data_IF_745269524794
#
_entry.id   IF_745269524794
#
_cell.length_a   1.000
_cell.length_b   1.000
_cell.length_c   1.000
_cell.angle_alpha   90.00
_cell.angle_beta   90.00
_cell.angle_gamma   90.00
#
_symmetry.space_group_name_H-M   'P 1'
#
loop_
_entity.id
_entity.type
_entity.pdbx_description
1 polymer ?
#
# COMPACT_ATOMS: atom_id res chain seq x y z
N UNK A 1 13.49 5.07 -8.55
CA UNK A 1 13.31 5.88 -7.58
C UNK A 1 14.95 6.25 -6.70
N UNK A 2 15.72 4.92 -6.59
CA UNK A 2 16.85 4.84 -5.90
C UNK A 2 17.96 5.47 -7.26
N UNK A 3 17.93 4.97 -8.10
CA UNK A 3 18.91 5.43 -9.19
C UNK A 3 18.63 7.21 -9.12
N UNK A 4 17.57 7.21 -9.03
CA UNK A 4 17.15 8.79 -9.72
C UNK A 4 17.74 9.57 -8.40
N UNK A 5 17.67 9.03 -7.12
CA UNK A 5 17.85 10.24 -5.73
C UNK A 5 19.19 10.17 -5.91
N UNK A 6 20.13 8.76 -6.10
CA UNK A 6 21.80 8.84 -5.73
C UNK A 6 22.10 9.44 -7.06
N UNK A 7 21.42 9.23 -7.97
CA UNK A 7 22.29 10.56 -9.37
C UNK A 7 22.38 11.92 -9.06
N UNK A 8 20.60 12.52 -8.61
CA UNK A 8 20.08 14.00 -8.20
C UNK A 8 21.14 14.29 -6.90
N UNK A 9 21.41 13.66 -6.47
CA UNK A 9 22.66 13.74 -5.01
C UNK A 9 23.83 13.94 -5.40
N UNK A 10 24.25 13.20 -6.53
CA UNK A 10 25.60 12.62 -6.30
C UNK A 10 26.01 11.99 -5.61
N UNK A 11 25.08 11.47 -4.35
CA UNK A 11 25.58 10.18 -2.90
C UNK A 11 25.13 8.81 -3.45
N UNK A 12 26.41 8.28 -4.23
CA UNK A 12 26.10 6.94 -4.90
C UNK A 12 25.68 5.55 -3.36
N UNK A 13 26.29 5.75 -2.31
CA UNK A 13 25.99 5.00 -1.01
C UNK A 13 24.64 5.56 -0.38
N UNK A 14 23.89 6.64 -0.86
CA UNK A 14 22.47 7.09 -0.25
C UNK A 14 21.47 6.17 -0.16
N UNK A 15 21.40 5.76 1.26
CA UNK A 15 20.17 4.03 1.61
C UNK A 15 18.67 5.08 1.25
N UNK A 16 18.08 4.47 0.47
CA UNK A 16 16.62 4.96 0.21
C UNK A 16 15.78 3.88 0.32
N UNK A 17 14.79 3.44 1.42
CA UNK A 17 13.80 2.75 1.48
C UNK A 17 12.52 3.44 0.88
N UNK A 18 11.85 2.38 0.28
CA UNK A 18 10.48 2.51 -0.06
C UNK A 18 9.61 1.81 0.53
N UNK A 19 8.58 2.18 1.25
CA UNK A 19 7.19 1.59 1.99
C UNK A 19 6.21 1.54 0.96
N UNK A 20 5.79 0.41 0.52
CA UNK A 20 4.67 -0.04 -0.22
C UNK A 20 3.29 0.54 0.19
N UNK A 21 2.29 1.55 -0.40
CA UNK A 21 0.95 1.82 0.58
C UNK A 21 0.49 0.73 0.25
N UNK A 22 -1.07 1.10 0.39
CA UNK A 22 -1.85 -0.07 0.13
C UNK A 22 -2.07 -0.29 -1.07
N UNK A 23 -2.43 -0.66 -2.35
CA UNK A 23 -2.04 -0.94 -3.49
C UNK A 23 -2.94 -2.40 -4.04
N UNK A 24 -3.44 -2.88 -3.50
CA UNK A 24 -4.01 -4.37 -3.47
C UNK A 24 -4.58 -3.81 -5.17
N UNK A 25 -5.38 -3.00 -5.32
CA UNK A 25 -6.68 -2.70 -6.31
C UNK A 25 -5.98 -1.30 -6.97
N UNK A 26 -4.60 -1.13 -7.07
CA UNK A 26 -3.93 -0.23 -8.05
C UNK A 26 -3.19 -0.90 -8.59
N UNK A 27 -3.24 -0.06 -10.13
CA UNK A 27 -2.07 -0.03 -11.43
C UNK A 27 -1.45 0.93 -11.95
N UNK A 28 -0.06 0.45 -12.14
CA UNK A 28 0.60 1.71 -12.82
C UNK A 28 0.11 1.97 -14.35
N UNK A 29 -0.24 1.18 -14.60
CA UNK A 29 -1.05 0.63 -16.12
C UNK A 29 -2.07 2.66 -16.01
N UNK A 30 -1.34 2.84 -17.18
CA UNK A 30 -2.34 4.35 -17.67
C UNK A 30 -3.55 3.39 -18.66
N UNK A 31 -4.63 2.87 -17.97
CA UNK A 31 -5.58 2.17 -18.93
C UNK A 31 -6.63 3.83 -19.63
N UNK A 32 -6.41 4.58 -19.44
CA UNK A 32 -6.70 5.58 -19.98
C UNK A 32 -5.76 6.49 -21.18
N UNK A 33 -5.01 5.96 -21.22
CA UNK A 33 -3.47 6.68 -21.76
C UNK A 33 -4.28 6.33 -23.46
N UNK A 34 -3.91 7.17 -24.84
CA UNK A 34 -4.62 7.35 -26.06
C UNK A 34 -3.13 6.37 -26.65
N UNK A 35 -2.15 6.36 -25.81
CA UNK A 35 -1.11 5.58 -27.01
C UNK A 35 -0.56 4.60 -25.94
N UNK A 36 -0.08 3.80 -26.71
CA UNK A 36 0.32 1.91 -25.83
C UNK A 36 1.48 2.38 -25.02
N UNK A 37 1.52 1.98 -23.39
CA UNK A 37 2.37 1.98 -22.72
C UNK A 37 3.71 1.76 -23.11
N UNK A 38 4.92 2.21 -22.43
CA UNK A 38 6.27 1.80 -22.79
C UNK A 38 6.72 0.51 -22.53
N UNK A 39 7.22 -0.22 -23.04
CA UNK A 39 7.83 -1.64 -22.27
C UNK A 39 8.61 -1.54 -21.27
N UNK A 40 8.72 -2.89 -20.71
CA UNK A 40 8.93 -2.86 -18.95
C UNK A 40 9.81 -2.38 -18.10
N UNK A 41 11.20 -1.82 -18.91
CA UNK A 41 12.18 -1.34 -18.05
C UNK A 41 11.84 0.00 -18.49
N UNK A 42 11.67 0.39 -19.99
CA UNK A 42 10.93 2.35 -19.41
C UNK A 42 9.91 2.66 -18.44
N UNK A 43 9.23 1.20 -18.26
CA UNK A 43 7.88 1.82 -17.49
C UNK A 43 8.37 1.66 -16.06
N UNK A 44 9.59 0.80 -15.59
CA UNK A 44 9.82 0.82 -14.52
C UNK A 44 10.86 2.49 -14.07
N UNK A 45 11.07 2.56 -14.91
CA UNK A 45 12.42 3.76 -14.92
C UNK A 45 11.72 5.21 -14.95
N UNK A 46 10.20 5.21 -15.60
CA UNK A 46 9.44 6.36 -16.07
C UNK A 46 8.94 6.44 -14.45
N UNK A 47 8.24 5.11 -13.87
CA UNK A 47 7.41 5.26 -12.63
C UNK A 47 8.16 5.80 -11.18
N UNK A 48 9.41 4.78 -11.16
CA UNK A 48 10.89 4.98 -10.40
C UNK A 48 11.22 6.42 -10.17
N UNK A 49 11.62 6.82 -11.74
CA UNK A 49 12.05 8.13 -11.81
C UNK A 49 10.83 9.38 -11.11
N UNK A 50 9.76 9.28 -11.67
CA UNK A 50 8.75 10.36 -11.04
C UNK A 50 8.63 10.09 -9.82
N UNK A 51 8.74 8.93 -8.70
CA UNK A 51 8.21 8.83 -7.45
C UNK A 51 9.68 9.87 -6.83
N UNK A 52 11.52 9.34 -7.69
CA UNK A 52 12.57 9.90 -7.29
C UNK A 52 12.93 11.24 -7.12
N UNK A 53 12.12 11.83 -8.62
CA UNK A 53 12.05 13.31 -8.47
C UNK A 53 11.19 13.93 -7.45
N UNK A 54 9.93 13.14 -7.22
CA UNK A 54 9.04 13.97 -6.47
C UNK A 54 9.82 13.78 -4.79
N UNK A 55 10.49 12.94 -4.10
CA UNK A 55 11.29 12.11 -3.48
C UNK A 55 12.60 13.43 -2.83
N UNK A 56 12.89 13.95 -4.35
CA UNK A 56 14.32 14.94 -4.36
C UNK A 56 14.32 16.26 -4.57
N UNK A 57 12.67 16.61 -5.02
CA UNK A 57 12.14 17.88 -4.48
C UNK A 57 11.92 17.98 -3.15
N UNK A 58 11.08 16.67 -2.46
CA UNK A 58 10.81 17.00 -0.90
C UNK A 58 12.49 17.49 -0.35
N UNK A 59 13.23 16.66 0.01
CA UNK A 59 14.47 16.51 0.16
C UNK A 59 15.16 18.40 0.61
N UNK A 60 15.06 18.58 -0.79
CA UNK A 60 15.73 19.72 -1.23
C UNK A 60 14.91 21.07 -0.04
N UNK A 61 13.76 20.95 0.15
CA UNK A 61 13.12 21.82 1.07
C UNK A 61 12.72 21.10 2.29
N UNK A 62 13.85 20.37 2.74
CA UNK A 62 13.75 20.54 4.27
C UNK A 62 14.94 20.91 4.74
N UNK A 63 14.24 21.68 5.80
CA UNK A 63 15.68 22.39 6.35
C UNK A 63 16.29 21.66 7.08
N UNK A 64 17.83 21.82 7.15
CA UNK A 64 18.29 20.89 8.37
C UNK A 64 18.43 21.73 9.47
N UNK A 65 18.37 20.82 10.84
CA UNK A 65 17.76 21.40 11.79
C UNK A 65 17.20 19.87 12.89
N UNK A 66 17.38 18.90 12.29
CA UNK A 66 17.10 17.88 13.03
C UNK A 66 17.51 17.67 14.67
N UNK A 67 16.12 18.02 15.37
CA UNK A 67 16.30 17.61 16.90
C UNK A 67 15.69 16.04 16.65
N UNK A 68 16.98 15.39 17.50
CA UNK A 68 16.81 13.42 17.56
C UNK A 68 15.77 13.44 18.82
N UNK A 69 15.48 14.17 19.95
CA UNK A 69 14.37 14.17 20.98
C UNK A 69 13.29 13.75 20.15
N UNK A 70 13.01 12.58 19.52
CA UNK A 70 11.19 12.60 19.33
C UNK A 70 11.00 11.10 19.81
N UNK A 71 9.73 11.03 20.54
CA UNK A 71 8.84 9.79 20.98
C UNK A 71 8.94 8.76 19.70
N UNK A 72 9.36 7.30 20.17
CA UNK A 72 9.11 6.20 19.67
C UNK A 72 8.57 5.29 20.16
N UNK A 73 7.74 4.78 19.46
CA UNK A 73 6.57 3.52 20.45
C UNK A 73 6.07 2.63 19.17
N UNK A 74 5.61 1.55 19.82
CA UNK A 74 5.51 0.46 18.85
C UNK A 74 4.21 -0.64 19.65
N UNK A 75 3.18 -0.99 19.10
CA UNK A 75 2.16 -1.85 19.54
C UNK A 75 2.09 -3.17 18.17
N UNK A 76 2.02 -4.03 18.37
CA UNK A 76 1.54 -5.10 17.82
C UNK A 76 0.63 -6.18 18.26
N UNK A 77 0.20 -6.87 16.83
CA UNK A 77 -1.30 -8.00 17.12
C UNK A 77 -1.25 -9.03 16.55
N UNK A 78 -0.70 -10.43 16.46
CA UNK A 78 -0.99 -11.80 15.81
C UNK A 78 -2.36 -12.02 16.54
N UNK A 79 -2.55 -12.66 15.40
CA UNK A 79 -4.14 -13.43 15.56
C UNK A 79 -4.25 -14.50 14.48
N UNK A 80 -5.09 -15.26 13.70
CA UNK A 80 -5.52 -15.87 12.89
C UNK A 80 -7.04 -16.01 12.28
N UNK A 81 -6.79 -15.86 11.28
CA UNK A 81 -7.55 -15.28 10.58
C UNK A 81 -8.39 -16.61 9.91
N UNK A 82 -9.16 -16.72 9.02
CA UNK A 82 -10.16 -18.47 8.81
C UNK A 82 -9.58 -17.82 6.90
N UNK A 83 -9.85 -19.00 6.23
CA UNK A 83 -9.68 -18.69 4.94
C UNK A 83 -11.05 -19.37 4.38
N UNK A 84 -11.28 -18.62 3.48
CA UNK A 84 -12.76 -19.12 2.54
C UNK A 84 -12.47 -20.48 2.21
N UNK A 85 -13.71 -21.61 1.99
CA UNK A 85 -13.68 -22.54 1.64
C UNK A 85 -14.15 -22.68 -0.17
N UNK A 86 -13.80 -23.98 -1.06
CA UNK A 86 -14.53 -23.40 -2.09
C UNK A 86 -15.88 -24.60 -1.41
N UNK A 87 -16.67 -24.42 -2.05
CA UNK A 87 -17.83 -25.51 -2.20
C UNK A 87 -17.68 -26.69 -3.12
N UNK A 88 -18.01 -28.03 -2.44
CA UNK A 88 -18.19 -29.23 -2.83
C UNK A 88 -18.20 -29.12 -4.57
N UNK A 89 -19.23 -28.53 -4.71
CA UNK A 89 -19.51 -27.81 -6.49
C UNK A 89 -18.58 -27.59 -7.10
N UNK A 90 -18.02 -26.50 -6.41
CA UNK A 90 -16.48 -25.66 -7.21
C UNK A 90 -15.64 -26.56 -7.43
N UNK A 91 -15.31 -27.76 -6.48
CA UNK A 91 -13.92 -28.50 -6.03
C UNK A 91 -14.36 -29.44 -7.37
N UNK A 92 -15.45 -29.88 -7.60
CA UNK A 92 -15.66 -30.69 -8.66
C UNK A 92 -15.64 -30.24 -10.12
N UNK A 93 -16.73 -29.16 -10.41
CA UNK A 93 -16.23 -28.75 -11.60
C UNK A 93 -15.10 -28.18 -11.87
N UNK A 94 -13.46 -28.10 -10.90
CA UNK A 94 -12.31 -27.43 -11.18
C UNK A 94 -12.00 -28.48 -11.07
N UNK A 95 -12.26 -30.02 -10.84
CA UNK A 95 -11.49 -30.66 -11.18
C UNK A 95 -11.77 -31.55 -12.65
N UNK A 96 -13.11 -31.22 -13.37
CA UNK A 96 -13.55 -30.97 -14.58
C UNK A 96 -12.70 -30.75 -15.34
N UNK A 97 -12.55 -29.20 -14.98
CA UNK A 97 -11.69 -28.31 -16.10
C UNK A 97 -10.24 -28.70 -16.18
N UNK A 98 -9.55 -29.19 -15.06
CA UNK A 98 -8.24 -29.54 -14.97
C UNK A 98 -7.85 -31.08 -15.75
N UNK A 99 -8.69 -31.84 -15.39
CA UNK A 99 -8.97 -33.15 -16.64
C UNK A 99 -9.24 -32.39 -17.86
N UNK A 100 -9.78 -31.87 -18.54
CA UNK A 100 -10.12 -31.21 -19.51
C UNK A 100 -8.81 -30.69 -20.12
N UNK A 101 -7.74 -30.06 -19.65
CA UNK A 101 -6.40 -29.65 -20.29
C UNK A 101 -6.93 -27.93 -20.64
N UNK A 102 -6.37 -27.39 -20.90
CA UNK A 102 -5.96 -25.72 -21.13
C UNK A 102 -6.78 -25.99 -22.42
N UNK A 103 -6.63 -26.74 -23.95
CA UNK A 103 -6.79 -26.44 -25.21
C UNK A 103 -8.30 -26.62 -24.87
N UNK A 104 -9.31 -27.44 -23.99
CA UNK A 104 -10.31 -27.58 -24.25
C UNK A 104 -10.96 -26.67 -23.12
N UNK A 105 -10.32 -26.20 -21.68
CA UNK A 105 -11.42 -25.67 -20.98
C UNK A 105 -11.04 -24.38 -20.95
N UNK A 106 -10.11 -23.43 -21.89
CA UNK A 106 -9.07 -22.43 -21.97
C UNK A 106 -8.36 -22.43 -21.15
N UNK A 107 -7.29 -21.23 -21.05
CA UNK A 107 -6.34 -20.91 -20.43
C UNK A 107 -6.58 -20.38 -18.81
N UNK A 108 -7.38 -19.66 -18.87
CA UNK A 108 -7.75 -18.99 -17.45
C UNK A 108 -8.71 -19.50 -16.68
N UNK A 109 -9.67 -19.97 -17.32
CA UNK A 109 -10.65 -21.33 -16.43
C UNK A 109 -9.64 -22.53 -15.70
N UNK A 110 -8.58 -23.07 -16.50
CA UNK A 110 -8.13 -24.16 -16.28
C UNK A 110 -7.16 -23.92 -15.39
N UNK A 111 -6.12 -22.17 -15.40
CA UNK A 111 -5.24 -22.00 -14.68
C UNK A 111 -6.60 -21.48 -13.09
N UNK A 112 -7.59 -21.06 -12.71
CA UNK A 112 -8.52 -21.07 -11.50
C UNK A 112 -8.91 -22.08 -11.33
N UNK A 113 -9.42 -23.10 -12.16
CA UNK A 113 -9.52 -24.47 -11.10
C UNK A 113 -8.30 -24.90 -10.74
N UNK A 114 -7.45 -24.72 -11.12
CA UNK A 114 -5.65 -25.37 -10.34
C UNK A 114 -5.84 -24.57 -8.74
N UNK A 115 -6.18 -23.72 -9.04
CA UNK A 115 -6.32 -22.51 -7.96
C UNK A 115 -7.31 -23.16 -6.83
N UNK A 116 -8.64 -23.73 -7.26
CA UNK A 116 -9.63 -24.08 -6.23
C UNK A 116 -9.37 -25.40 -5.72
N UNK A 117 -8.92 -26.16 -6.60
CA UNK A 117 -8.14 -27.40 -6.21
C UNK A 117 -6.80 -27.44 -4.81
N UNK A 118 -6.02 -26.05 -5.54
CA UNK A 118 -5.00 -26.18 -4.54
C UNK A 118 -5.47 -25.43 -3.25
N UNK A 119 -6.59 -24.87 -2.93
CA UNK A 119 -6.93 -24.04 -2.32
C UNK A 119 -8.23 -25.00 -1.13
N UNK A 120 -8.67 -25.92 -1.73
CA UNK A 120 -9.30 -26.98 -1.28
C UNK A 120 -8.03 -27.76 -0.57
N UNK A 121 -7.22 -28.31 -0.88
CA UNK A 121 -6.07 -29.19 -0.35
C UNK A 121 -5.61 -28.31 0.56
N UNK A 122 -5.34 -27.16 0.70
CA UNK A 122 -4.72 -26.57 1.74
C UNK A 122 -5.39 -26.06 2.86
N UNK A 123 -6.62 -25.94 2.45
CA UNK A 123 -7.26 -25.34 4.03
C UNK A 123 -7.83 -26.60 4.64
N UNK A 124 -8.15 -27.89 4.43
CA UNK A 124 -8.08 -29.13 5.14
C UNK A 124 -7.16 -29.14 6.02
N UNK A 125 -5.92 -28.97 5.54
CA UNK A 125 -4.77 -28.73 6.80
C UNK A 125 -4.46 -27.56 7.63
N UNK A 126 -4.27 -26.50 6.98
CA UNK A 126 -4.45 -24.92 7.14
C UNK A 126 -5.81 -24.12 6.99
N UNK A 127 -6.77 -24.46 7.78
CA UNK A 127 -7.87 -23.72 7.68
C UNK A 127 -8.05 -22.46 8.18
N UNK A 128 -6.77 -21.73 8.80
CA UNK A 128 -6.50 -20.83 9.09
C UNK A 128 -5.10 -20.23 8.79
N UNK A 129 -5.01 -18.83 8.76
CA UNK A 129 -3.36 -17.93 8.71
C UNK A 129 -3.15 -17.12 9.61
N UNK A 130 -1.89 -16.93 10.16
CA UNK A 130 -1.56 -16.52 11.35
C UNK A 130 -0.73 -15.22 10.35
N UNK A 131 -1.85 -14.05 10.99
CA UNK A 131 -1.54 -12.69 10.62
C UNK A 131 -0.84 -11.68 12.01
N UNK A 132 -0.12 -10.64 10.92
CA UNK A 132 0.49 -9.34 12.25
C UNK A 132 -0.01 -8.12 11.72
N UNK A 133 -0.12 -7.41 12.43
CA UNK A 133 -0.69 -6.01 12.46
C UNK A 133 0.56 -5.50 13.61
N UNK A 134 1.14 -4.12 12.93
CA UNK A 134 2.28 -3.55 13.67
C UNK A 134 1.81 -2.07 13.25
N UNK A 135 1.78 -1.24 14.54
CA UNK A 135 1.68 0.53 14.33
C UNK A 135 2.89 0.92 15.08
N UNK A 136 3.63 1.63 13.91
CA UNK A 136 5.40 2.36 14.55
C UNK A 136 5.38 3.56 14.60
N UNK A 137 5.44 4.06 15.99
CA UNK A 137 5.31 5.96 16.27
C UNK A 137 6.86 5.88 15.76
N UNK A 138 7.00 7.15 14.72
CA UNK A 138 8.30 7.87 14.51
C UNK A 138 7.83 9.19 15.10
N UNK A 139 8.14 10.11 16.04
CA UNK A 139 6.90 11.07 16.41
C UNK A 139 5.63 11.53 16.33
N UNK A 140 5.18 12.18 15.08
CA UNK A 140 4.02 12.65 14.84
C UNK A 140 3.31 11.55 13.64
N UNK A 141 4.33 10.49 13.57
CA UNK A 141 4.47 9.79 12.35
C UNK A 141 3.43 8.42 12.50
N UNK A 142 2.66 7.41 12.30
CA UNK A 142 2.09 6.52 12.31
C UNK A 142 2.22 5.69 10.97
N UNK A 143 3.65 4.37 10.91
CA UNK A 143 3.62 3.46 10.32
C UNK A 143 2.32 2.53 10.64
N UNK A 144 1.54 1.72 9.62
CA UNK A 144 0.75 0.77 10.00
C UNK A 144 0.94 -0.20 9.10
N UNK A 145 1.55 -1.29 9.67
CA UNK A 145 1.64 -2.31 8.64
C UNK A 145 0.75 -3.39 8.21
N UNK A 146 0.40 -4.19 7.71
CA UNK A 146 -0.38 -5.40 7.44
C UNK A 146 0.85 -6.48 6.08
N UNK A 147 0.14 -7.63 6.35
CA UNK A 147 0.84 -8.91 5.51
C UNK A 147 0.07 -8.88 3.63
N UNK A 148 -0.77 -8.01 3.62
CA UNK A 148 -1.92 -8.52 2.56
C UNK A 148 -1.18 -7.50 1.04
N UNK A 149 -1.79 -7.64 0.24
CA UNK A 149 -1.93 -6.66 -1.05
C UNK A 149 -3.20 -6.22 -0.95
N UNK A 150 -2.85 -5.11 -0.03
CA UNK A 150 -4.39 -4.36 0.57
C UNK A 150 -5.54 -3.75 -0.34
N UNK A 151 -6.19 -3.55 -0.10
CA UNK A 151 -6.95 -2.66 -1.01
C UNK A 151 -6.77 -1.35 -0.53
N UNK A 152 -7.22 -0.11 -1.66
CA UNK A 152 -6.68 1.19 -1.16
C UNK A 152 -7.87 1.96 -0.24
N UNK A 153 -9.10 1.40 -0.29
CA UNK A 153 -9.73 2.02 0.45
C UNK A 153 -9.49 0.96 2.15
N UNK A 154 -9.40 0.52 2.57
CA UNK A 154 -8.95 0.05 3.97
C UNK A 154 -7.38 1.06 4.05
N UNK A 155 -6.42 1.07 3.58
CA UNK A 155 -5.50 1.99 3.72
C UNK A 155 -5.84 3.51 3.92
N UNK A 156 -7.07 4.41 3.04
CA UNK A 156 -7.77 5.67 3.32
C UNK A 156 -8.41 5.23 5.06
N UNK A 157 -8.78 4.24 5.27
CA UNK A 157 -10.17 4.30 6.59
C UNK A 157 -8.50 4.63 7.75
N UNK A 158 -7.44 3.29 7.37
CA UNK A 158 -6.55 3.68 8.38
C UNK A 158 -5.85 4.71 8.84
N UNK A 159 -5.54 6.00 7.23
CA UNK A 159 -5.18 7.10 7.94
C UNK A 159 -6.43 8.18 8.25
N UNK A 160 -7.65 7.83 8.14
CA UNK A 160 -8.77 8.49 8.35
C UNK A 160 -9.08 8.40 9.86
N UNK A 161 -8.72 6.72 10.58
CA UNK A 161 -9.11 6.31 11.75
C UNK A 161 -8.51 6.54 12.32
N UNK A 162 -6.80 7.12 12.17
CA UNK A 162 -5.68 7.30 13.33
C UNK A 162 -5.65 8.51 13.73
N UNK A 163 -5.52 8.56 15.25
CA UNK A 163 -5.42 10.30 15.60
C UNK A 163 -3.94 10.81 15.64
N UNK A 164 -2.97 9.84 14.51
CA UNK A 164 -1.76 10.77 14.50
C UNK A 164 -2.26 11.68 12.79
N UNK A 165 -1.33 13.16 13.05
CA UNK A 165 -0.94 13.47 11.81
C UNK A 165 -0.81 13.17 10.27
N UNK A 166 0.22 12.07 10.84
CA UNK A 166 0.65 11.76 9.73
C UNK A 166 0.59 9.98 9.66
N UNK A 167 -0.38 9.60 9.20
CA UNK A 167 -0.44 7.79 9.20
C UNK A 167 -0.12 7.26 7.49
N UNK A 168 0.29 6.24 7.78
CA UNK A 168 0.93 6.03 6.27
C UNK A 168 0.87 4.20 6.47
N UNK A 169 -0.67 4.00 6.08
CA UNK A 169 -0.14 2.40 5.94
C UNK A 169 0.89 1.48 5.27
N UNK A 170 1.23 0.40 5.07
CA UNK A 170 2.36 -0.11 4.74
C UNK A 170 1.94 -1.66 4.27
N UNK A 171 1.98 -2.04 3.19
CA UNK A 171 1.48 -3.33 3.40
C UNK A 171 2.94 -4.17 2.52
N UNK A 172 2.30 -5.39 2.57
CA UNK A 172 3.34 -6.66 2.36
C UNK A 172 4.57 -6.70 3.09
N UNK A 173 3.89 -6.44 4.70
CA UNK A 173 4.84 -6.31 5.80
C UNK A 173 4.96 -7.30 6.48
N UNK A 174 5.85 -7.74 7.26
CA UNK A 174 6.08 -9.15 8.04
C UNK A 174 5.07 -10.58 7.66
N UNK A 175 5.38 -10.50 6.30
CA UNK A 175 4.65 -11.21 5.70
C UNK A 175 3.95 -11.19 4.37
N UNK A 176 3.34 -12.55 3.72
CA UNK A 176 2.53 -11.98 2.76
C UNK A 176 1.28 -13.53 2.64
N UNK A 177 0.12 -12.70 2.76
CA UNK A 177 -1.11 -13.28 2.30
C UNK A 177 -2.05 -13.58 1.35
N UNK A 178 -1.47 -12.13 0.45
CA UNK A 178 -2.21 -12.40 -0.66
C UNK A 178 -2.84 -11.04 -1.00
N UNK A 179 -3.98 -11.31 -1.83
CA UNK A 179 -5.24 -9.85 -2.08
C UNK A 179 -5.89 -9.87 -0.91
N UNK A 180 -5.93 -9.17 -0.03
CA UNK A 180 -7.51 -8.87 0.64
C UNK A 180 -8.37 -7.58 0.45
N UNK A 181 -8.95 -7.94 -0.59
CA UNK A 181 -10.23 -6.87 -1.24
C UNK A 181 -11.38 -6.56 -0.01
N UNK A 182 -12.01 -5.41 -0.56
CA UNK A 182 -12.89 -5.02 0.43
C UNK A 182 -14.13 -6.15 0.23
N UNK A 183 -15.10 -5.82 1.41
CA UNK A 183 -16.24 -6.30 0.94
C UNK A 183 -17.14 -6.32 -0.11
N UNK A 184 -17.07 -5.40 -0.23
CA UNK A 184 -18.31 -4.48 -1.50
C UNK A 184 -17.52 -4.94 -2.92
N UNK A 185 -15.92 -5.27 -2.80
CA UNK A 185 -15.66 -5.81 -3.74
C UNK A 185 -15.55 -7.79 -4.02
N UNK A 186 -15.80 -7.82 -2.46
CA UNK A 186 -16.25 -9.30 -2.33
C UNK A 186 -17.93 -9.86 -3.12
N UNK A 187 -18.27 -8.79 -3.36
CA UNK A 187 -19.93 -8.58 -3.06
C UNK A 187 -20.54 -9.00 -4.85
N UNK A 188 -21.78 -8.66 -4.41
CA UNK A 188 -22.56 -9.19 -5.84
C UNK A 188 -22.57 -7.89 -6.65
N UNK A 189 -21.78 -7.06 -7.02
CA UNK A 189 -21.11 -5.90 -7.46
C UNK A 189 -20.19 -5.59 -8.40
N UNK A 190 -19.16 -6.28 -7.14
CA UNK A 190 -17.78 -6.65 -7.42
C UNK A 190 -17.02 -7.16 -8.30
N UNK A 191 -15.69 -7.73 -8.28
CA UNK A 191 -15.28 -8.53 -9.57
C UNK A 191 -13.43 -8.48 -9.02
N UNK A 192 -13.04 -8.65 -9.91
CA UNK A 192 -11.57 -8.33 -10.67
C UNK A 192 -10.83 -9.87 -9.97
N UNK A 193 -9.54 -10.38 -10.54
CA UNK A 193 -8.99 -11.67 -10.76
C UNK A 193 -8.63 -11.27 -8.92
N UNK A 194 -8.61 -10.45 -8.34
CA UNK A 194 -8.12 -9.98 -6.97
C UNK A 194 -9.19 -11.05 -6.21
N UNK A 195 -10.28 -10.99 -6.45
CA UNK A 195 -11.74 -11.17 -5.91
C UNK A 195 -12.02 -13.22 -6.04
N UNK A 196 -11.33 -13.37 -6.82
CA UNK A 196 -11.45 -15.38 -7.20
C UNK A 196 -10.70 -16.02 -5.83
N UNK A 197 -11.45 -17.05 -5.81
CA UNK A 197 -10.73 -17.78 -4.33
C UNK A 197 -9.35 -18.73 -5.04
N UNK A 198 -8.24 -18.07 -4.35
CA UNK A 198 -7.20 -18.86 -4.87
C UNK A 198 -6.32 -18.58 -3.84
N UNK A 199 -5.01 -19.32 -4.21
CA UNK A 199 -3.88 -19.33 -3.19
C UNK A 199 -3.82 -18.41 -2.85
N UNK A 200 -3.38 -17.21 -3.31
CA UNK A 200 -2.94 -16.09 -3.14
C UNK A 200 -4.49 -14.77 -2.80
N UNK A 201 -5.70 -15.24 -2.78
CA UNK A 201 -7.06 -14.58 -2.32
C UNK A 201 -7.79 -15.48 -1.64
N UNK A 202 -8.03 -15.79 -0.51
CA UNK A 202 -8.48 -17.06 -0.27
C UNK A 202 -8.78 -16.37 1.48
N UNK A 203 -8.54 -14.98 2.28
CA UNK A 203 -8.80 -14.70 3.21
C UNK A 203 -10.60 -14.32 3.27
N UNK A 204 -11.40 -14.11 4.48
CA UNK A 204 -12.12 -14.31 5.24
C UNK A 204 -12.95 -13.17 4.57
N UNK A 205 -14.51 -12.94 4.36
CA UNK A 205 -14.57 -11.30 3.65
C UNK A 205 -14.59 -10.38 4.84
N UNK A 206 -14.21 -10.42 6.11
CA UNK A 206 -14.04 -8.98 6.76
C UNK A 206 -12.56 -9.10 7.23
N UNK A 207 -11.87 -10.23 6.81
CA UNK A 207 -10.19 -10.05 6.95
C UNK A 207 -9.49 -8.31 6.83
N UNK A 208 -9.84 -8.16 5.85
CA UNK A 208 -9.62 -6.53 5.58
C UNK A 208 -10.06 -5.57 6.63
N UNK A 209 -11.15 -5.54 6.76
CA UNK A 209 -12.05 -5.15 8.10
C UNK A 209 -11.22 -5.28 9.12
N UNK A 210 -10.92 -6.62 9.28
CA UNK A 210 -9.93 -6.79 11.01
C UNK A 210 -8.54 -6.23 11.18
N UNK A 211 -7.94 -6.10 10.02
CA UNK A 211 -6.46 -5.58 9.83
C UNK A 211 -6.76 -4.25 10.03
N UNK A 212 -7.64 -3.40 9.38
CA UNK A 212 -7.81 -1.80 9.25
C UNK A 212 -8.12 -1.90 10.76
N UNK A 213 -9.43 -1.95 11.15
CA UNK A 213 -9.67 -1.93 12.71
C UNK A 213 -8.30 -1.85 13.59
N UNK A 214 -7.75 -2.94 13.29
CA UNK A 214 -6.63 -3.41 14.02
C UNK A 214 -5.56 -2.44 14.38
N UNK A 215 -5.09 -2.16 13.22
CA UNK A 215 -4.27 -0.75 13.08
C UNK A 215 -4.96 -0.02 13.20
N UNK A 216 -6.13 0.84 13.17
CA UNK A 216 -6.46 1.69 14.30
C UNK A 216 -6.06 1.91 15.33
N UNK A 217 -6.77 0.33 15.86
CA UNK A 217 -6.70 0.03 17.65
C UNK A 217 -5.41 1.05 17.48
N UNK A 218 -4.40 0.09 17.49
CA UNK A 218 -2.97 -0.09 17.56
C UNK A 218 -2.19 1.42 17.94
N UNK A 219 -2.37 1.90 16.56
CA UNK A 219 -1.96 3.53 16.66
C UNK A 219 -2.32 4.47 17.13
N UNK A 220 -3.94 4.37 17.63
CA UNK A 220 -4.35 5.24 18.83
C UNK A 220 -4.39 4.70 20.16
N UNK A 221 -3.56 3.67 20.59
CA UNK A 221 -3.12 3.38 21.81
C UNK A 221 -1.69 4.15 22.03
N UNK A 222 -1.15 4.63 20.83
CA UNK A 222 0.37 5.57 21.34
C UNK A 222 -0.47 6.82 21.11
N UNK A 223 0.66 7.58 21.59
CA UNK A 223 0.49 9.41 21.91
C UNK A 223 1.30 10.05 20.85
N UNK A 224 0.73 10.72 19.57
CA UNK A 224 1.31 11.21 18.65
C UNK A 224 2.26 12.14 18.76
N UNK A 225 3.50 12.84 18.55
CA UNK A 225 4.58 13.43 18.78
C UNK A 225 4.18 15.05 18.35
N UNK A 226 4.75 16.25 19.04
CA UNK A 226 4.15 17.02 18.56
C UNK A 226 5.16 17.72 17.00
N UNK A 227 4.48 18.06 16.01
CA UNK A 227 4.23 18.25 14.68
C UNK A 227 4.97 20.05 15.36
N UNK A 228 6.23 20.08 14.68
CA UNK A 228 6.92 21.33 14.67
C UNK A 228 6.45 22.33 14.28
N UNK A 229 5.86 23.86 14.66
CA UNK A 229 5.59 24.82 14.10
C UNK A 229 6.49 25.55 13.07
N UNK A 230 6.46 25.65 11.70
CA UNK A 230 7.09 26.48 11.21
C UNK A 230 8.13 27.96 11.42
N UNK A 231 9.24 28.32 11.72
CA UNK A 231 9.81 29.25 12.22
C UNK A 231 8.65 30.68 11.60
N UNK A 232 8.91 31.11 12.14
CA UNK A 232 8.44 32.58 11.89
C UNK A 232 8.89 33.33 10.92
N UNK A 233 8.59 33.94 9.80
CA UNK A 233 9.22 34.47 8.93
C UNK A 233 9.98 35.49 9.39
N UNK A 234 11.61 35.46 8.92
CA UNK A 234 12.11 36.64 8.90
C UNK A 234 11.62 37.96 9.03
N UNK A 235 11.73 38.88 9.81
CA UNK A 235 11.23 40.12 9.68
C UNK A 235 11.75 40.94 8.32
N UNK A 236 10.86 41.69 7.91
CA UNK A 236 11.06 42.46 6.54
C UNK A 236 12.02 43.77 6.70
N UNK A 237 13.64 43.33 6.62
CA UNK A 237 14.25 44.68 7.12
C UNK A 237 14.68 45.12 6.17
N UNK A 238 14.16 45.30 4.96
CA UNK A 238 15.14 46.40 4.41
C UNK A 238 13.85 46.64 3.15
N UNK A 239 13.47 48.34 3.03
CA UNK A 239 12.72 47.93 1.69
C UNK A 239 13.45 47.18 0.61
N UNK A 240 12.18 47.20 -0.44
CA UNK A 240 12.05 46.42 -1.80
C UNK A 240 13.16 47.82 -2.81
N UNK A 241 13.94 47.53 -2.95
CA UNK A 241 15.30 48.54 -3.65
C UNK A 241 14.39 49.35 -4.68
N UNK A 242 13.12 48.60 -5.41
CA UNK A 242 12.15 49.62 -6.26
C UNK A 242 11.51 50.21 -5.72
N UNK A 243 10.84 50.07 -4.39
CA UNK A 243 10.04 50.56 -3.97
C UNK A 243 8.66 50.27 -4.41
N UNK A 244 7.70 50.47 -3.80
CA UNK A 244 5.73 50.20 -4.24
C UNK A 244 5.28 51.41 -5.18
N UNK A 245 6.11 51.10 -6.55
CA UNK A 245 5.38 51.90 -7.61
C UNK A 245 3.92 51.10 -8.47
N UNK A 246 3.18 52.28 -8.72
CA UNK A 246 1.71 51.82 -8.91
C UNK A 246 2.10 51.26 -10.65
N UNK A 247 1.03 50.32 -11.06
CA UNK A 247 1.85 50.18 -12.85
C UNK A 247 1.67 51.27 -13.32
N UNK A 248 2.18 51.42 -14.46
CA UNK A 248 2.27 52.69 -15.31
C UNK A 248 1.13 51.83 -16.50
N UNK A 249 0.30 52.47 -16.73
CA UNK A 249 -1.07 51.89 -17.33
C UNK A 249 -1.22 52.65 -18.66
N UNK A 250 0.01 53.91 -19.04
CA UNK A 250 0.58 54.58 -20.44
C UNK A 250 2.06 53.58 -20.68
#
# INVERSE_FOLDING_TARGET
MEKTLRGATGHAALPVVFLQGACGDITQVDNLAKTANPGAEEWCELVGGRVGAEAFKTLLSIKRGAGSDIPLDTRQRVWKVKRRLPTPEKVARALELVNMGPAKAGDVEWTFAKEILMIDAVSKVRPEVEVEVQAIQVGPIALVSNPAEYFVQYGLDIKKGSKFPFTFPVELANGIVGYVPTEEALGPNGGGYETRLTGYSNLEVSAGRQFANTGIELANQMTPGVVPAPPPPPPFVAPWGYGNVQPELQ
#
